data_IF_865916520820
#
_entry.id   IF_865916520820
#
_cell.length_a   1.000
_cell.length_b   1.000
_cell.length_c   1.000
_cell.angle_alpha   90.00
_cell.angle_beta   90.00
_cell.angle_gamma   90.00
#
_symmetry.space_group_name_H-M   'P 1'
#
loop_
_entity.id
_entity.type
_entity.pdbx_description
1 polymer ?
#
# COMPACT_ATOMS: atom_id res chain seq x y z
N UNK A 1 20.28 19.05 -38.30
CA UNK A 1 21.03 19.51 -37.43
C UNK A 1 21.29 20.31 -37.14
N UNK A 2 19.94 19.95 -35.66
CA UNK A 2 19.39 21.73 -34.87
C UNK A 2 17.67 20.68 -34.01
N UNK A 3 17.91 20.06 -32.91
CA UNK A 3 17.10 20.08 -31.92
C UNK A 3 17.55 20.15 -30.94
N UNK A 4 16.30 20.53 -29.72
CA UNK A 4 15.12 20.65 -29.62
C UNK A 4 14.66 22.04 -28.28
N UNK A 5 13.45 22.51 -28.15
CA UNK A 5 12.87 22.67 -27.09
C UNK A 5 13.28 24.21 -26.31
N UNK A 6 12.36 25.01 -26.33
CA UNK A 6 12.33 26.15 -25.35
C UNK A 6 10.53 26.22 -24.45
N UNK A 7 10.86 25.18 -23.62
CA UNK A 7 10.29 25.28 -22.35
C UNK A 7 9.56 26.42 -22.03
N UNK A 8 8.03 26.23 -22.07
CA UNK A 8 7.18 27.32 -21.56
C UNK A 8 6.50 26.02 -19.91
N UNK A 9 7.21 26.52 -19.12
CA UNK A 9 6.45 25.94 -17.63
C UNK A 9 5.16 26.99 -16.93
N UNK A 10 4.38 26.88 -16.63
CA UNK A 10 2.73 27.38 -16.13
C UNK A 10 3.33 28.12 -14.86
N UNK A 11 4.26 29.15 -15.33
CA UNK A 11 4.29 29.92 -13.94
C UNK A 11 3.96 31.70 -14.67
N UNK A 12 3.02 32.11 -15.43
CA UNK A 12 2.62 33.26 -15.31
C UNK A 12 0.83 33.54 -14.87
N UNK A 13 1.10 34.17 -13.80
CA UNK A 13 -0.21 34.55 -13.44
C UNK A 13 -0.60 35.83 -14.41
N UNK A 14 -1.95 35.76 -15.34
CA UNK A 14 -2.62 36.69 -15.59
C UNK A 14 -2.98 37.83 -14.49
N UNK A 15 -2.35 38.71 -13.71
CA UNK A 15 -2.73 39.26 -13.32
C UNK A 15 -3.19 40.28 -13.64
N UNK A 16 -4.62 40.60 -13.47
CA UNK A 16 -5.83 41.67 -13.15
C UNK A 16 -5.84 42.58 -11.93
N UNK A 17 -4.94 43.10 -11.83
CA UNK A 17 -5.17 44.03 -10.50
C UNK A 17 -6.40 45.26 -10.68
N UNK A 18 -7.93 44.80 -10.29
CA UNK A 18 -8.71 45.89 -9.79
C UNK A 18 -7.63 46.37 -8.49
N UNK A 19 -7.85 47.85 -8.27
CA UNK A 19 -7.20 48.37 -7.54
C UNK A 19 -8.06 48.62 -5.99
N UNK A 20 -7.34 47.71 -5.23
CA UNK A 20 -8.10 47.80 -3.77
C UNK A 20 -7.01 48.77 -3.39
N UNK A 21 -7.51 49.37 -2.38
CA UNK A 21 -6.46 50.68 -2.07
C UNK A 21 -5.81 49.93 -0.49
N UNK A 22 -6.32 48.45 -0.13
CA UNK A 22 -6.11 47.54 1.19
C UNK A 22 -5.78 46.36 0.76
N UNK A 23 -4.07 45.73 0.89
CA UNK A 23 -3.70 44.94 0.47
C UNK A 23 -3.33 44.05 2.03
N UNK A 24 -4.26 42.84 1.82
CA UNK A 24 -4.06 41.81 3.11
C UNK A 24 -3.35 40.96 2.94
N UNK A 25 -2.54 40.43 4.03
CA UNK A 25 -2.07 39.08 3.39
C UNK A 25 -2.03 38.84 5.12
N UNK A 26 -1.86 37.12 5.12
CA UNK A 26 -2.07 36.52 6.34
C UNK A 26 -0.92 35.08 6.76
N UNK A 27 0.11 35.05 7.37
CA UNK A 27 1.15 34.46 7.90
C UNK A 27 0.82 33.11 9.05
N UNK A 28 1.48 32.21 9.32
CA UNK A 28 1.46 31.80 10.59
C UNK A 28 2.94 31.32 11.34
N UNK A 29 3.46 31.20 11.79
CA UNK A 29 4.72 30.68 12.22
C UNK A 29 5.11 29.33 11.92
N UNK A 30 3.92 28.48 12.19
CA UNK A 30 4.31 26.93 12.36
C UNK A 30 3.18 26.49 11.17
N UNK A 31 3.59 25.64 9.67
CA UNK A 31 2.50 25.24 9.16
C UNK A 31 2.54 23.89 9.46
N UNK A 32 3.10 23.23 10.15
CA UNK A 32 2.88 21.70 10.65
C UNK A 32 2.43 21.74 12.17
N UNK A 33 2.02 21.25 12.93
CA UNK A 33 1.77 21.26 14.13
C UNK A 33 0.92 19.84 14.90
N UNK A 34 0.98 19.69 16.27
CA UNK A 34 0.29 18.60 16.74
C UNK A 34 -1.08 19.06 17.69
N UNK A 35 -2.29 18.38 17.66
CA UNK A 35 -2.80 18.83 18.90
C UNK A 35 -1.98 19.00 20.13
N UNK A 36 -3.15 20.36 20.85
CA UNK A 36 -2.36 20.90 22.17
C UNK A 36 -1.37 22.25 21.66
N UNK A 37 -0.25 21.99 20.26
CA UNK A 37 0.15 23.46 19.68
C UNK A 37 -0.07 24.90 20.20
N UNK A 38 0.24 25.68 20.41
CA UNK A 38 0.00 27.05 20.15
C UNK A 38 0.71 27.38 19.06
N UNK A 39 0.35 28.29 17.89
CA UNK A 39 0.04 29.13 16.84
C UNK A 39 -0.02 30.67 16.78
N UNK A 40 1.41 30.82 16.04
CA UNK A 40 1.03 32.72 16.13
C UNK A 40 0.49 32.77 14.79
N UNK A 41 -0.69 33.60 14.53
CA UNK A 41 -1.08 33.98 13.10
C UNK A 41 -0.12 35.28 13.12
N UNK A 42 -0.26 35.92 11.87
CA UNK A 42 0.65 37.42 11.34
C UNK A 42 -0.42 37.72 10.29
N UNK A 43 -1.00 39.34 10.51
CA UNK A 43 -1.63 39.59 9.42
C UNK A 43 -0.86 40.91 9.10
N UNK A 44 -0.77 41.28 8.07
CA UNK A 44 -0.06 42.50 7.31
C UNK A 44 -1.16 43.35 6.53
N UNK A 45 -1.58 44.55 6.39
CA UNK A 45 -2.37 45.11 6.33
C UNK A 45 -1.74 46.55 5.68
N UNK A 46 -1.73 46.27 4.16
CA UNK A 46 -0.79 47.59 3.44
C UNK A 46 -1.90 48.43 3.03
N UNK A 47 -1.84 50.06 3.10
CA UNK A 47 -2.59 50.70 2.48
C UNK A 47 -2.05 51.71 1.50
N UNK A 48 -2.28 50.95 0.09
CA UNK A 48 -1.88 51.55 -1.25
C UNK A 48 -2.17 53.27 -1.54
N UNK A 49 -3.17 53.81 -0.89
CA UNK A 49 -3.55 54.57 -1.32
C UNK A 49 -2.33 56.08 -0.82
N UNK A 50 -2.63 57.08 -0.93
CA UNK A 50 -2.13 58.63 -0.27
C UNK A 50 -3.43 59.33 0.70
N UNK A 51 -4.22 58.84 1.07
CA UNK A 51 -5.20 59.06 1.74
C UNK A 51 -5.11 58.03 3.18
N UNK A 52 -4.94 58.56 4.72
CA UNK A 52 -5.65 57.40 5.58
C UNK A 52 -6.79 56.61 5.81
N UNK A 53 -7.36 55.51 5.47
CA UNK A 53 -8.24 54.65 6.16
C UNK A 53 -8.17 54.90 7.39
N UNK A 54 -9.48 54.65 7.32
CA UNK A 54 -9.91 54.89 8.96
C UNK A 54 -10.93 54.08 9.02
N UNK A 55 -11.58 53.59 10.13
CA UNK A 55 -13.22 52.70 10.13
C UNK A 55 -13.04 50.87 9.60
N UNK A 56 -11.83 50.63 9.35
CA UNK A 56 -11.54 48.95 8.82
C UNK A 56 -11.24 48.08 9.99
N UNK A 57 -13.33 47.64 9.75
CA UNK A 57 -12.94 46.23 11.01
C UNK A 57 -12.25 45.22 10.33
N UNK A 58 -11.57 44.52 11.24
CA UNK A 58 -10.55 43.39 10.37
C UNK A 58 -11.44 42.20 11.18
N UNK A 59 -11.22 41.17 10.62
CA UNK A 59 -12.50 39.89 11.07
C UNK A 59 -11.94 38.74 10.48
N UNK A 60 -11.18 38.18 11.60
CA UNK A 60 -10.68 36.10 11.44
C UNK A 60 -11.44 35.23 11.75
N UNK A 61 -11.78 34.50 11.14
CA UNK A 61 -12.44 32.94 11.12
C UNK A 61 -11.28 31.88 11.25
N UNK A 62 -11.52 31.47 12.84
CA UNK A 62 -10.67 30.07 13.14
C UNK A 62 -10.91 29.25 12.65
N UNK A 63 -10.06 27.97 12.27
CA UNK A 63 -10.43 26.78 11.54
C UNK A 63 -11.55 25.96 13.33
N UNK A 64 -12.61 25.39 12.87
CA UNK A 64 -12.96 24.58 13.54
C UNK A 64 -11.90 23.80 14.60
N UNK A 65 -12.15 23.70 15.55
CA UNK A 65 -11.37 23.10 16.71
C UNK A 65 -9.97 24.08 17.33
N UNK A 66 -9.75 24.99 16.48
CA UNK A 66 -8.83 26.12 17.18
C UNK A 66 -9.69 26.94 18.37
N UNK A 67 -8.88 27.59 18.90
CA UNK A 67 -9.24 28.69 20.11
C UNK A 67 -8.59 29.64 20.40
N UNK A 68 -8.82 31.19 20.07
CA UNK A 68 -7.90 32.01 20.69
C UNK A 68 -7.66 32.11 21.70
N UNK A 69 -6.06 32.53 22.00
CA UNK A 69 -5.49 32.83 23.65
C UNK A 69 -5.55 34.10 23.47
N UNK A 70 -6.63 34.25 25.02
CA UNK A 70 -6.52 35.53 25.30
C UNK A 70 -5.43 36.24 25.77
N UNK A 71 -5.16 37.41 25.32
CA UNK A 71 -3.95 38.28 26.72
C UNK A 71 -2.73 38.14 25.29
N UNK A 72 -2.86 38.01 24.29
CA UNK A 72 -1.83 37.74 23.13
C UNK A 72 -2.34 38.33 21.43
N UNK A 73 -3.43 39.25 21.51
CA UNK A 73 -3.27 40.13 20.31
C UNK A 73 -3.08 41.75 20.62
N UNK A 74 -1.90 41.62 19.47
CA UNK A 74 -1.29 42.77 19.28
C UNK A 74 -1.65 43.67 18.35
N UNK A 75 -2.11 44.53 17.97
CA UNK A 75 -2.05 45.67 17.01
C UNK A 75 -1.02 46.45 16.70
N UNK A 76 -0.16 47.17 15.63
CA UNK A 76 1.23 47.67 15.53
C UNK A 76 1.99 47.80 16.91
N UNK A 77 2.06 46.57 17.55
CA UNK A 77 2.86 46.61 18.68
C UNK A 77 2.66 47.20 20.02
N UNK A 78 0.97 47.61 20.02
CA UNK A 78 0.17 47.72 21.13
C UNK A 78 -0.84 46.97 21.34
N UNK A 79 -1.13 46.34 22.73
CA UNK A 79 -2.23 45.54 22.85
C UNK A 79 -3.43 45.91 22.82
N UNK A 80 -3.95 44.75 22.04
CA UNK A 80 -5.34 45.18 21.57
C UNK A 80 -5.95 43.69 21.06
N UNK A 81 -7.51 43.67 22.11
CA UNK A 81 -7.75 42.45 22.12
C UNK A 81 -8.96 42.39 20.97
N UNK A 82 -9.62 41.78 20.68
CA UNK A 82 -10.68 41.18 19.38
C UNK A 82 -11.88 41.08 20.35
N UNK A 83 -13.28 41.38 19.73
CA UNK A 83 -14.27 40.72 19.89
C UNK A 83 -14.76 39.38 19.88
N UNK A 84 -14.64 38.50 20.59
CA UNK A 84 -14.60 37.13 20.42
C UNK A 84 -15.92 36.97 20.30
N UNK A 85 -16.56 36.07 18.84
CA UNK A 85 -17.75 34.99 18.58
C UNK A 85 -17.98 34.11 18.16
N UNK A 86 -17.48 32.90 19.13
CA UNK A 86 -17.32 31.36 18.66
C UNK A 86 -15.92 31.53 17.69
N UNK A 87 -15.48 31.13 16.63
CA UNK A 87 -14.29 30.93 15.98
C UNK A 87 -14.41 32.19 15.26
N UNK A 88 -14.85 33.58 15.45
CA UNK A 88 -14.58 35.03 14.49
C UNK A 88 -14.23 35.64 15.35
N UNK A 89 -13.00 36.88 15.49
CA UNK A 89 -12.30 37.34 16.13
C UNK A 89 -11.86 38.87 15.18
N UNK A 90 -12.82 39.99 16.12
CA UNK A 90 -13.13 41.26 14.67
C UNK A 90 -12.83 42.00 15.74
N UNK A 91 -11.28 43.02 15.10
CA UNK A 91 -10.89 43.89 15.49
C UNK A 91 -11.61 45.42 14.72
N UNK A 92 -11.89 45.94 15.46
CA UNK A 92 -13.24 47.25 14.96
C UNK A 92 -12.41 48.52 14.68
N UNK A 93 -12.56 49.32 14.47
CA UNK A 93 -12.04 50.71 13.88
C UNK A 93 -10.50 50.87 13.62
N UNK A 94 -9.76 49.76 13.07
CA UNK A 94 -8.79 49.79 12.91
C UNK A 94 -8.60 51.10 11.91
N UNK A 95 -7.37 51.90 11.93
CA UNK A 95 -6.60 53.19 11.24
C UNK A 95 -5.16 52.82 10.36
N UNK A 96 -5.46 52.90 9.71
CA UNK A 96 -4.18 52.75 8.31
C UNK A 96 -3.99 54.21 8.07
N UNK A 97 -2.28 54.60 7.86
CA UNK A 97 -2.32 55.57 7.54
C UNK A 97 -1.54 55.72 6.00
N UNK A 98 -1.42 56.52 4.81
CA UNK A 98 -1.10 57.16 3.69
C UNK A 98 0.01 56.25 3.28
N UNK A 99 0.27 55.41 2.42
CA UNK A 99 1.33 54.33 2.43
C UNK A 99 2.03 53.66 3.44
N UNK A 100 1.06 53.42 4.45
CA UNK A 100 1.27 52.57 5.84
C UNK A 100 0.81 51.00 5.70
N UNK A 101 1.75 50.39 6.48
CA UNK A 101 1.52 48.95 6.89
C UNK A 101 1.12 48.30 7.98
N UNK A 102 0.23 47.95 8.43
CA UNK A 102 0.06 47.87 10.03
C UNK A 102 0.17 46.35 10.02
N UNK A 103 0.64 46.13 11.52
CA UNK A 103 0.73 44.38 11.66
C UNK A 103 -0.59 43.78 12.84
N UNK A 104 -0.74 42.79 12.64
CA UNK A 104 -1.86 42.07 13.92
C UNK A 104 -1.34 40.73 14.12
N UNK A 105 -0.86 40.86 14.96
CA UNK A 105 -0.11 39.51 15.73
C UNK A 105 -0.91 38.81 16.80
N UNK A 106 -1.61 37.23 17.21
CA UNK A 106 -2.66 36.44 17.71
C UNK A 106 -1.95 35.51 17.78
N UNK A 107 -2.44 34.89 19.40
CA UNK A 107 -1.87 33.17 19.22
C UNK A 107 -3.21 32.43 19.44
N UNK A 108 -3.30 31.63 18.49
CA UNK A 108 -4.47 30.59 18.85
C UNK A 108 -3.67 28.74 19.33
N UNK A 109 -4.30 28.55 20.07
CA UNK A 109 -4.61 27.27 20.72
C UNK A 109 -5.08 26.25 19.56
N UNK A 110 -4.33 24.62 19.00
CA UNK A 110 -4.50 23.48 18.48
C UNK A 110 -5.75 22.78 19.32
N UNK A 111 -6.90 22.99 19.59
CA UNK A 111 -7.67 21.92 20.17
C UNK A 111 -7.84 20.57 19.86
N UNK A 112 -8.46 19.97 21.07
CA UNK A 112 -8.88 18.34 21.16
C UNK A 112 -9.46 17.74 19.93
N UNK A 113 -10.51 18.67 19.46
CA UNK A 113 -11.39 18.80 18.22
C UNK A 113 -11.33 18.73 16.97
N UNK A 114 -9.88 19.26 17.01
CA UNK A 114 -9.34 19.27 15.96
C UNK A 114 -8.71 18.10 15.14
N UNK A 115 -9.19 17.42 14.52
CA UNK A 115 -8.44 16.22 13.69
C UNK A 115 -7.17 16.43 12.85
N UNK A 116 -6.68 15.52 12.42
CA UNK A 116 -5.67 15.87 11.90
C UNK A 116 -5.63 16.46 9.83
N UNK A 117 -4.94 17.12 9.59
CA UNK A 117 -5.49 17.25 8.14
C UNK A 117 -4.81 19.01 7.77
N UNK A 118 -5.54 19.43 7.02
CA UNK A 118 -5.34 20.82 6.72
C UNK A 118 -6.52 21.47 7.30
N UNK A 119 -6.17 22.64 8.17
CA UNK A 119 -7.15 23.58 8.95
C UNK A 119 -6.65 25.41 8.27
N UNK A 120 -7.79 25.99 7.46
CA UNK A 120 -7.27 27.10 7.07
C UNK A 120 -7.99 28.38 7.79
N UNK A 121 -7.43 29.06 8.29
CA UNK A 121 -7.48 30.50 8.73
C UNK A 121 -7.75 31.55 7.77
N UNK A 122 -9.12 32.16 8.00
CA UNK A 122 -9.48 32.95 6.71
C UNK A 122 -9.85 34.59 7.51
N UNK A 123 -9.07 35.33 6.79
CA UNK A 123 -9.43 37.00 7.38
C UNK A 123 -9.55 37.50 6.02
N UNK A 124 -9.95 38.86 6.59
CA UNK A 124 -10.85 40.11 6.15
C UNK A 124 -11.10 41.44 6.04
N UNK A 125 -10.56 42.37 5.79
CA UNK A 125 -10.83 43.88 6.22
C UNK A 125 -12.44 44.07 5.26
N UNK A 126 -13.10 44.73 6.41
CA UNK A 126 -14.35 45.24 6.20
C UNK A 126 -14.47 46.87 6.25
N UNK A 127 -15.36 47.59 5.58
CA UNK A 127 -15.59 48.91 6.04
C UNK A 127 -16.78 48.86 7.40
N UNK A 128 -16.42 49.61 8.12
CA UNK A 128 -17.20 49.56 9.50
C UNK A 128 -18.46 50.32 9.48
N UNK A 129 -18.86 50.70 8.33
CA UNK A 129 -19.97 52.12 8.14
C UNK A 129 -20.96 51.07 7.76
N UNK A 130 -20.44 50.60 6.04
CA UNK A 130 -21.30 49.73 5.13
C UNK A 130 -21.42 48.09 5.56
N UNK A 131 -20.54 47.32 6.15
CA UNK A 131 -20.16 46.33 6.16
C UNK A 131 -19.74 45.34 4.61
N UNK A 132 -19.23 46.78 3.99
CA UNK A 132 -18.26 46.05 2.79
C UNK A 132 -17.29 45.65 2.79
N UNK A 133 -16.67 44.83 2.57
CA UNK A 133 -15.57 43.96 1.96
C UNK A 133 -14.35 44.85 1.50
N UNK A 134 -13.15 45.31 2.13
CA UNK A 134 -12.68 46.72 1.71
C UNK A 134 -11.01 45.99 1.02
N UNK A 135 -10.56 44.32 1.41
CA UNK A 135 -9.76 43.49 1.41
C UNK A 135 -10.30 42.28 0.03
N UNK A 136 -9.54 41.60 -0.50
CA UNK A 136 -9.70 40.35 -0.44
C UNK A 136 -9.28 39.44 0.63
N UNK A 137 -10.00 38.04 0.58
CA UNK A 137 -9.57 37.10 1.52
C UNK A 137 -8.17 36.58 1.78
N UNK A 138 -7.36 36.74 3.03
CA UNK A 138 -6.58 36.06 3.69
C UNK A 138 -6.20 35.01 3.86
N UNK A 139 -5.67 33.80 3.59
CA UNK A 139 -5.37 32.69 4.25
C UNK A 139 -4.20 32.28 4.71
N UNK A 140 -4.41 31.44 5.90
CA UNK A 140 -2.88 30.30 6.21
C UNK A 140 -3.32 29.41 6.81
N UNK A 141 -3.02 28.23 6.03
CA UNK A 141 -2.88 26.91 6.52
C UNK A 141 -2.05 26.23 7.39
N UNK A 142 -2.52 25.51 8.55
CA UNK A 142 -1.88 24.69 8.97
C UNK A 142 -2.44 23.39 9.23
N UNK A 143 -1.45 22.16 8.89
CA UNK A 143 -1.73 20.80 8.77
C UNK A 143 -1.43 20.05 10.34
N UNK A 144 -2.38 19.57 10.77
CA UNK A 144 -2.32 18.73 12.21
C UNK A 144 -1.97 17.21 11.56
N UNK A 145 -1.04 17.05 11.95
CA UNK A 145 -0.07 15.98 11.96
C UNK A 145 -1.02 14.56 12.56
N UNK A 146 -0.85 13.34 11.93
CA UNK A 146 -1.75 12.53 12.30
C UNK A 146 -0.33 11.78 13.21
N UNK A 147 -0.52 11.40 14.55
CA UNK A 147 0.22 10.92 15.45
C UNK A 147 -0.19 9.23 15.27
N UNK A 148 0.86 8.64 14.58
CA UNK A 148 1.45 7.24 14.22
C UNK A 148 0.03 5.63 15.54
N UNK A 149 0.69 6.70 16.71
CA UNK A 149 0.12 5.79 17.86
C UNK A 149 -1.27 5.81 18.16
N UNK A 150 -2.16 7.05 18.18
CA UNK A 150 -3.54 7.20 18.25
C UNK A 150 -4.30 7.66 17.17
N UNK A 151 -3.73 8.17 16.22
CA UNK A 151 -4.43 8.40 15.27
C UNK A 151 -4.42 8.06 14.63
N UNK A 152 -3.90 6.80 14.17
CA UNK A 152 -3.61 6.23 12.69
C UNK A 152 -3.38 4.52 13.06
N UNK A 153 -3.57 3.45 12.21
CA UNK A 153 -3.39 1.92 12.43
C UNK A 153 -1.82 1.84 11.78
N UNK A 154 -1.51 0.90 13.06
CA UNK A 154 0.27 0.59 11.85
C UNK A 154 -0.08 -1.15 11.91
N UNK A 155 0.26 -1.37 10.71
CA UNK A 155 0.18 -2.86 10.13
C UNK A 155 1.71 -2.80 10.39
N UNK A 156 1.79 -4.13 11.21
CA UNK A 156 3.05 -5.38 10.74
C UNK A 156 2.64 -6.50 11.23
N UNK A 157 3.82 -7.16 10.10
CA UNK A 157 3.90 -8.99 9.85
C UNK A 157 5.27 -9.55 9.82
N UNK A 158 5.19 -10.59 9.23
CA UNK A 158 6.33 -11.07 8.60
C UNK A 158 6.07 -11.89 6.91
N UNK A 159 6.70 -11.89 5.96
CA UNK A 159 6.53 -13.11 4.88
C UNK A 159 7.60 -14.05 5.29
N UNK A 160 7.60 -15.50 5.79
CA UNK A 160 7.68 -16.48 5.93
C UNK A 160 7.90 -17.53 4.85
N UNK A 161 8.99 -18.63 4.93
CA UNK A 161 9.09 -19.96 4.72
C UNK A 161 7.69 -20.51 5.25
N UNK A 162 6.52 -21.04 4.89
CA UNK A 162 5.34 -21.99 5.27
C UNK A 162 5.60 -23.21 5.10
N UNK A 163 6.43 -23.96 5.95
CA UNK A 163 6.78 -25.20 6.33
C UNK A 163 5.41 -26.12 6.09
N UNK A 164 4.31 -26.25 7.07
CA UNK A 164 3.83 -26.77 7.02
C UNK A 164 2.09 -26.44 6.44
N UNK A 165 2.22 -25.52 5.79
CA UNK A 165 1.17 -24.58 4.95
C UNK A 165 -0.51 -24.33 5.31
N UNK A 166 -0.33 -24.44 6.32
CA UNK A 166 -1.03 -23.94 7.66
C UNK A 166 -1.48 -22.23 7.41
N UNK A 167 -0.39 -21.36 6.55
CA UNK A 167 -0.61 -20.18 6.78
C UNK A 167 -0.30 -19.14 7.68
N UNK A 168 0.46 -19.64 9.53
CA UNK A 168 0.35 -19.55 10.42
C UNK A 168 1.78 -19.45 10.51
N UNK A 169 2.62 -18.23 10.69
CA UNK A 169 4.16 -18.33 11.31
C UNK A 169 3.94 -19.11 12.28
N UNK A 170 4.48 -20.39 12.21
CA UNK A 170 5.31 -20.92 14.23
C UNK A 170 6.70 -21.23 14.27
N UNK A 171 6.94 -20.44 15.23
CA UNK A 171 8.63 -20.46 15.91
C UNK A 171 9.20 -22.00 16.26
N UNK A 172 8.27 -22.80 16.81
CA UNK A 172 8.79 -24.34 16.89
C UNK A 172 8.76 -24.73 15.62
N UNK A 173 10.22 -25.90 15.67
CA UNK A 173 10.03 -26.55 14.30
C UNK A 173 9.40 -27.79 13.74
N UNK A 174 8.40 -27.58 12.64
CA UNK A 174 7.24 -28.11 12.13
C UNK A 174 8.04 -29.14 11.20
N UNK A 175 6.86 -30.28 11.71
CA UNK A 175 6.93 -31.70 10.54
C UNK A 175 7.25 -31.26 9.10
N UNK A 176 8.26 -30.98 8.17
CA UNK A 176 8.36 -30.98 6.96
C UNK A 176 7.45 -31.97 6.03
N UNK A 177 6.56 -31.71 5.72
CA UNK A 177 5.21 -32.95 4.77
C UNK A 177 6.01 -32.92 3.90
N UNK A 178 7.38 -31.96 3.06
CA UNK A 178 7.69 -31.99 1.51
C UNK A 178 8.88 -32.96 1.95
N UNK A 179 9.65 -32.94 3.18
CA UNK A 179 10.74 -33.88 3.04
C UNK A 179 10.52 -35.84 3.34
N UNK A 180 8.98 -36.22 3.21
CA UNK A 180 8.97 -37.59 2.86
C UNK A 180 9.44 -37.73 1.42
N UNK A 181 10.91 -38.10 0.89
CA UNK A 181 10.74 -38.29 -0.27
C UNK A 181 10.81 -40.18 -0.39
N UNK A 182 10.87 -40.65 -2.00
CA UNK A 182 10.43 -41.55 -2.26
C UNK A 182 12.16 -42.90 -2.10
N UNK A 183 12.97 -41.86 -1.56
CA UNK A 183 14.19 -42.64 -1.61
C UNK A 183 14.31 -43.40 -0.60
N UNK A 184 13.28 -44.47 0.02
CA UNK A 184 13.67 -46.11 -0.01
C UNK A 184 13.79 -46.85 -1.16
N UNK A 185 15.45 -46.58 -0.98
CA UNK A 185 16.01 -47.25 -2.32
C UNK A 185 15.99 -48.95 -1.63
N UNK A 186 15.14 -49.86 -2.64
CA UNK A 186 14.92 -51.16 -1.99
C UNK A 186 16.11 -52.09 -2.46
N UNK A 187 16.87 -52.20 -1.45
CA UNK A 187 17.55 -53.61 -1.83
C UNK A 187 18.19 -54.65 -0.48
N UNK A 188 17.31 -55.28 -0.24
CA UNK A 188 17.84 -56.44 1.07
C UNK A 188 17.10 -57.58 1.49
N UNK A 189 17.39 -58.94 0.95
CA UNK A 189 16.44 -60.10 1.50
C UNK A 189 15.84 -59.81 3.09
N UNK A 190 14.65 -59.90 3.12
CA UNK A 190 13.69 -60.55 4.23
C UNK A 190 12.62 -59.58 4.50
N UNK A 191 12.21 -58.79 3.78
CA UNK A 191 11.05 -58.07 3.54
C UNK A 191 10.25 -57.68 4.96
N UNK A 192 11.08 -57.13 5.84
CA UNK A 192 10.65 -56.75 7.10
C UNK A 192 10.49 -54.99 6.71
N UNK A 193 9.11 -54.42 6.81
CA UNK A 193 8.78 -53.18 6.58
C UNK A 193 9.79 -52.46 8.13
N UNK A 194 10.34 -51.29 7.33
CA UNK A 194 10.77 -49.65 8.30
C UNK A 194 10.14 -48.65 7.87
N UNK A 195 9.39 -47.70 8.58
CA UNK A 195 8.64 -46.70 8.43
C UNK A 195 10.05 -45.65 7.96
N UNK A 196 9.74 -45.10 6.92
CA UNK A 196 10.80 -44.13 6.17
C UNK A 196 10.70 -43.52 8.09
N UNK A 197 12.59 -43.01 7.73
CA UNK A 197 13.02 -42.15 9.14
C UNK A 197 12.17 -40.93 8.67
N UNK A 198 11.46 -40.27 9.73
CA UNK A 198 10.53 -38.93 9.60
C UNK A 198 11.45 -37.99 9.02
N UNK A 199 10.99 -36.79 8.47
CA UNK A 199 11.42 -35.72 7.50
C UNK A 199 12.15 -35.31 9.21
N UNK A 200 13.40 -34.64 9.70
CA UNK A 200 13.95 -33.62 10.59
C UNK A 200 13.13 -32.68 10.46
N UNK A 201 12.27 -31.87 11.41
CA UNK A 201 11.08 -30.66 11.38
C UNK A 201 12.38 -29.36 11.38
N UNK A 202 11.64 -28.45 10.21
CA UNK A 202 11.79 -27.57 9.87
C UNK A 202 11.40 -26.45 10.65
N UNK A 203 12.32 -25.39 11.01
CA UNK A 203 11.83 -24.39 11.66
C UNK A 203 11.28 -22.99 10.26
N UNK A 204 10.32 -22.82 10.44
CA UNK A 204 9.45 -21.56 9.71
C UNK A 204 10.61 -20.59 9.62
N UNK A 205 10.97 -19.85 9.08
CA UNK A 205 12.11 -18.56 8.80
C UNK A 205 11.63 -17.67 8.06
N UNK A 206 11.70 -16.46 8.07
CA UNK A 206 11.38 -14.98 7.74
C UNK A 206 12.03 -14.71 6.59
N UNK A 207 11.40 -14.31 5.32
CA UNK A 207 12.26 -14.27 4.01
C UNK A 207 12.07 -13.13 3.38
N UNK A 208 13.39 -12.45 3.39
CA UNK A 208 14.08 -11.58 3.68
C UNK A 208 13.83 -10.70 1.99
N UNK A 209 13.93 -8.98 1.97
CA UNK A 209 14.19 -8.40 0.40
C UNK A 209 12.72 -8.96 -0.17
N UNK A 210 11.78 -9.09 0.69
CA UNK A 210 10.43 -9.41 -0.23
C UNK A 210 9.25 -8.33 -0.57
N UNK A 211 9.07 -7.99 -1.20
CA UNK A 211 8.28 -6.42 -1.76
C UNK A 211 6.71 -6.44 -1.13
N UNK A 212 6.24 -5.87 -0.14
CA UNK A 212 4.45 -5.42 -0.22
C UNK A 212 4.54 -4.33 -0.87
N UNK A 213 2.95 -4.24 -1.46
CA UNK A 213 2.50 -2.96 -1.35
C UNK A 213 1.27 -2.57 -1.62
N UNK A 214 1.05 -1.63 -1.26
CA UNK A 214 -0.26 -0.74 -0.91
C UNK A 214 -1.15 -0.29 -1.87
N UNK A 215 -2.64 0.23 -2.02
CA UNK A 215 -3.27 0.38 -2.85
C UNK A 215 -2.30 1.90 -3.64
N UNK A 216 -2.03 2.82 -2.55
CA UNK A 216 -1.37 4.02 -3.04
C UNK A 216 -0.45 4.11 -3.34
N UNK A 217 0.11 2.88 -3.75
CA UNK A 217 1.48 3.17 -4.63
C UNK A 217 3.06 2.69 -3.22
N UNK A 218 2.66 2.91 -2.21
CA UNK A 218 3.48 2.79 -0.69
C UNK A 218 4.06 1.15 -1.00
N UNK A 219 5.83 1.48 -1.51
CA UNK A 219 6.19 -0.41 -1.16
C UNK A 219 7.19 0.09 -0.36
N UNK A 220 6.94 -1.46 0.74
CA UNK A 220 7.97 -1.74 1.44
C UNK A 220 8.82 -2.99 1.45
N UNK A 221 9.93 -3.33 2.10
CA UNK A 221 10.43 -4.40 1.93
C UNK A 221 10.90 -5.26 3.25
N UNK A 222 10.83 -6.34 3.32
CA UNK A 222 10.83 -7.26 4.45
C UNK A 222 12.33 -7.31 5.02
N UNK A 223 12.72 -7.17 6.21
CA UNK A 223 14.27 -6.69 6.85
C UNK A 223 14.34 -8.93 6.63
N UNK A 224 15.83 -8.77 7.55
CA UNK A 224 16.78 -10.06 7.29
C UNK A 224 16.08 -11.22 7.71
N UNK A 225 14.51 -10.89 8.77
CA UNK A 225 13.83 -11.87 9.40
C UNK A 225 12.50 -11.94 8.80
N UNK A 226 12.38 -11.35 7.22
CA UNK A 226 10.92 -11.47 6.84
C UNK A 226 10.23 -10.35 7.38
N UNK A 227 10.21 -9.21 8.55
CA UNK A 227 9.76 -8.57 9.34
C UNK A 227 9.26 -7.27 8.31
N UNK A 228 8.20 -6.72 8.44
CA UNK A 228 7.82 -5.73 7.87
C UNK A 228 6.46 -4.77 8.79
N UNK A 229 6.97 -3.40 8.46
CA UNK A 229 6.12 -2.64 9.35
C UNK A 229 5.71 -1.49 8.71
N UNK A 230 3.93 -1.23 8.29
CA UNK A 230 3.40 0.16 7.89
C UNK A 230 3.30 0.90 9.12
N UNK A 231 3.84 2.06 9.21
CA UNK A 231 3.27 2.73 9.79
C UNK A 231 2.01 4.50 9.10
N UNK A 232 1.49 4.52 9.84
CA UNK A 232 0.11 5.20 9.81
C UNK A 232 -0.31 4.60 8.13
N UNK A 233 -0.33 3.22 8.06
CA UNK A 233 -1.45 2.24 7.08
C UNK A 233 -2.52 3.49 6.56
N UNK A 234 -2.58 3.77 5.42
CA UNK A 234 -3.48 4.93 5.05
C UNK A 234 -4.78 4.20 5.19
N UNK A 235 -5.49 5.47 6.30
CA UNK A 235 -7.34 4.92 6.38
C UNK A 235 -7.73 6.20 6.52
N UNK A 236 -9.15 6.42 6.20
CA UNK A 236 -9.38 7.64 6.23
C UNK A 236 -9.92 7.72 7.62
N UNK A 237 -10.33 8.98 7.69
CA UNK A 237 -9.80 9.44 9.51
C UNK A 237 -11.02 8.80 10.27
N UNK A 238 -12.15 8.34 10.46
CA UNK A 238 -13.47 8.66 11.24
C UNK A 238 -14.07 7.29 11.42
N UNK A 239 -13.36 5.99 10.50
CA UNK A 239 -14.42 4.56 10.82
C UNK A 239 -13.41 4.15 10.28
N UNK A 240 -13.11 2.51 10.88
CA UNK A 240 -12.42 1.70 10.77
C UNK A 240 -12.55 0.79 9.06
N UNK A 241 -11.60 1.37 8.63
CA UNK A 241 -11.38 0.44 6.82
C UNK A 241 -10.97 -0.57 6.26
N UNK A 242 -11.21 -0.90 5.73
CA UNK A 242 -10.60 -1.82 4.62
C UNK A 242 -9.32 -1.53 3.90
N UNK A 243 -7.95 -2.34 4.58
CA UNK A 243 -6.78 -1.81 4.35
C UNK A 243 -6.19 -3.78 3.44
N UNK A 244 -6.03 -2.88 2.16
CA UNK A 244 -5.40 -4.00 1.53
C UNK A 244 -3.95 -4.19 1.01
N UNK A 245 -3.08 -5.17 1.46
CA UNK A 245 -1.85 -5.45 1.29
C UNK A 245 -1.44 -6.54 0.38
N UNK A 246 -0.61 -6.11 -0.81
CA UNK A 246 -0.07 -7.25 -1.58
C UNK A 246 1.56 -7.57 -2.06
N UNK A 247 1.78 -8.67 -1.78
CA UNK A 247 3.08 -9.14 -2.14
C UNK A 247 3.43 -9.11 -3.41
N UNK A 248 4.63 -8.26 -3.82
CA UNK A 248 4.85 -8.49 -5.31
C UNK A 248 5.74 -10.04 -5.18
N UNK A 249 5.08 -11.04 -5.69
CA UNK A 249 5.57 -12.68 -5.65
C UNK A 249 6.55 -12.45 -6.35
N UNK A 250 7.22 -11.66 -7.60
CA UNK A 250 8.56 -11.51 -8.28
C UNK A 250 9.92 -11.47 -7.78
N UNK A 251 9.47 -10.66 -6.29
CA UNK A 251 10.21 -10.42 -5.17
C UNK A 251 10.75 -11.47 -4.27
N UNK A 252 9.97 -12.56 -4.23
CA UNK A 252 9.73 -14.16 -3.69
C UNK A 252 11.33 -14.66 -3.89
N UNK A 253 11.96 -15.17 -3.60
CA UNK A 253 13.26 -16.02 -3.44
C UNK A 253 12.97 -17.14 -4.56
N UNK A 254 13.83 -17.65 -5.47
CA UNK A 254 13.35 -18.54 -6.57
C UNK A 254 13.21 -19.85 -5.94
N UNK A 255 11.97 -20.14 -6.43
CA UNK A 255 11.34 -21.37 -6.13
C UNK A 255 9.95 -20.96 -5.36
N UNK A 256 9.88 -20.24 -4.58
CA UNK A 256 8.82 -19.66 -3.90
C UNK A 256 7.53 -19.35 -4.32
N UNK A 257 6.70 -19.89 -3.80
CA UNK A 257 5.02 -19.49 -4.42
C UNK A 257 4.10 -18.72 -2.89
N UNK A 258 3.55 -17.92 -2.78
CA UNK A 258 2.51 -18.00 -1.94
C UNK A 258 1.49 -18.87 -2.05
N UNK A 259 1.57 -19.14 -0.55
CA UNK A 259 0.62 -20.47 0.32
C UNK A 259 -0.81 -19.84 0.95
N UNK A 260 -0.77 -18.51 1.53
CA UNK A 260 -1.59 -17.47 2.12
C UNK A 260 -2.41 -16.88 0.39
N UNK A 261 -3.39 -16.23 1.08
CA UNK A 261 -4.20 -15.16 0.26
C UNK A 261 -2.97 -13.71 -0.23
N UNK A 262 -2.93 -13.54 -1.44
CA UNK A 262 -2.44 -12.33 -2.03
C UNK A 262 -3.33 -11.76 -3.26
N UNK A 263 -3.81 -10.90 -2.95
CA UNK A 263 -3.75 -9.69 -1.95
C UNK A 263 -4.82 -9.77 -0.38
N UNK A 264 -4.19 -10.08 0.76
CA UNK A 264 -4.71 -9.73 1.72
C UNK A 264 -5.60 -8.89 2.41
N UNK A 265 -6.71 -8.74 2.96
CA UNK A 265 -7.73 -7.34 3.02
C UNK A 265 -7.85 -7.66 4.34
N UNK A 266 -7.75 -7.06 5.35
CA UNK A 266 -8.00 -6.65 7.26
C UNK A 266 -8.82 -5.20 6.98
N UNK A 267 -9.69 -4.94 7.97
CA UNK A 267 -10.15 -3.95 8.67
C UNK A 267 -9.52 -3.13 9.56
N UNK A 268 -8.46 -2.38 9.86
CA UNK A 268 -7.58 -1.40 10.47
C UNK A 268 -9.08 -0.38 11.09
N UNK A 269 -8.26 -0.26 12.45
CA UNK A 269 -8.98 0.22 13.37
C UNK A 269 -8.17 1.65 13.74
N UNK A 270 -8.59 3.14 14.01
CA UNK A 270 -7.17 3.64 14.61
C UNK A 270 -6.88 3.82 15.74
N UNK A 271 -5.60 3.63 16.14
CA UNK A 271 -4.68 3.43 17.28
C UNK A 271 -4.44 1.89 17.53
N UNK A 272 -4.95 1.05 17.18
CA UNK A 272 -5.00 0.00 16.98
C UNK A 272 -3.35 -0.74 15.94
N UNK A 273 -2.68 -1.71 16.59
CA UNK A 273 -2.07 -2.72 15.95
C UNK A 273 -2.53 -3.76 15.26
N UNK A 274 -2.62 -3.89 14.27
CA UNK A 274 -2.48 -4.98 13.46
C UNK A 274 -1.79 -6.08 12.92
N UNK A 275 -1.81 -7.51 12.68
CA UNK A 275 -0.90 -7.98 12.48
C UNK A 275 -1.05 -8.93 10.98
N UNK A 276 -0.32 -8.56 9.74
CA UNK A 276 -0.57 -9.18 8.53
C UNK A 276 0.65 -10.14 8.16
N UNK A 277 0.79 -11.46 8.79
CA UNK A 277 1.39 -12.12 8.13
C UNK A 277 1.46 -12.59 6.56
N UNK A 278 2.38 -13.27 5.75
CA UNK A 278 2.29 -13.89 4.16
C UNK A 278 2.95 -15.55 4.30
N UNK A 279 2.20 -16.34 3.99
CA UNK A 279 3.36 -17.97 3.78
C UNK A 279 3.73 -17.65 2.59
N UNK A 280 4.77 -18.31 2.39
CA UNK A 280 5.21 -18.64 0.92
C UNK A 280 6.10 -20.41 1.14
N UNK A 281 6.07 -20.77 0.21
CA UNK A 281 6.86 -21.76 0.52
C UNK A 281 7.50 -22.60 -0.77
N UNK A 282 8.19 -23.29 -0.84
CA UNK A 282 8.92 -24.41 -2.48
C UNK A 282 7.90 -24.76 -2.65
N UNK A 283 7.39 -25.49 -3.39
CA UNK A 283 6.85 -26.13 -4.60
C UNK A 283 7.76 -27.36 -4.78
N UNK A 284 7.72 -28.50 -4.66
CA UNK A 284 8.12 -29.11 -5.31
C UNK A 284 7.44 -29.62 -6.93
N UNK A 285 8.39 -29.92 -8.30
CA UNK A 285 7.89 -29.53 -8.81
C UNK A 285 7.59 -31.48 -9.72
N UNK A 286 6.48 -31.81 -9.48
CA UNK A 286 6.60 -32.72 -10.61
C UNK A 286 6.21 -32.56 -12.10
N UNK A 287 7.05 -32.95 -12.48
CA UNK A 287 7.35 -33.43 -14.06
C UNK A 287 6.92 -34.22 -14.80
N UNK A 288 6.27 -34.07 -15.89
CA UNK A 288 5.51 -35.11 -16.73
C UNK A 288 5.91 -34.08 -18.21
N UNK A 289 6.84 -35.31 -19.06
CA UNK A 289 7.21 -34.93 -20.37
C UNK A 289 6.89 -36.14 -20.96
N UNK A 290 5.84 -35.58 -22.21
CA UNK A 290 5.12 -35.75 -22.94
C UNK A 290 5.08 -36.55 -24.31
N UNK A 291 4.93 -37.03 -25.08
CA UNK A 291 5.51 -36.75 -26.26
C UNK A 291 4.05 -37.88 -27.33
N UNK A 292 3.78 -38.00 -28.65
CA UNK A 292 2.49 -38.68 -29.50
C UNK A 292 3.05 -40.35 -28.98
N UNK A 293 4.06 -40.62 -28.37
CA UNK A 293 4.09 -42.04 -27.85
C UNK A 293 3.02 -42.66 -26.56
N UNK A 294 2.68 -41.39 -26.21
CA UNK A 294 1.77 -41.76 -24.76
C UNK A 294 0.30 -42.03 -25.08
N UNK A 295 -0.25 -41.79 -26.48
CA UNK A 295 -1.37 -41.48 -27.32
C UNK A 295 -1.00 -43.17 -28.07
N UNK A 296 -2.33 -43.84 -27.89
CA UNK A 296 -3.05 -44.44 -29.17
C UNK A 296 -3.24 -43.49 -30.91
N UNK A 297 -3.00 -44.67 -31.78
CA UNK A 297 -3.45 -43.95 -33.21
C UNK A 297 -4.39 -42.49 -32.99
N UNK A 298 -5.57 -42.87 -32.34
CA UNK A 298 -6.77 -42.44 -31.69
C UNK A 298 -6.83 -41.15 -31.21
N UNK A 299 -5.82 -40.95 -30.62
CA UNK A 299 -5.34 -39.95 -30.01
C UNK A 299 -5.93 -39.88 -27.97
N UNK A 300 -6.24 -41.04 -27.97
CA UNK A 300 -6.37 -41.54 -26.57
C UNK A 300 -5.28 -42.04 -25.75
N UNK A 301 -5.27 -41.75 -24.68
CA UNK A 301 -4.32 -42.03 -23.47
C UNK A 301 -4.46 -43.23 -23.49
N UNK A 302 -2.78 -44.17 -23.80
CA UNK A 302 -2.66 -45.79 -23.45
C UNK A 302 -2.64 -46.09 -21.73
N UNK A 303 -3.61 -47.42 -21.71
CA UNK A 303 -3.69 -47.45 -19.88
C UNK A 303 -2.01 -47.14 -19.53
N UNK A 304 -1.14 -47.63 -19.75
CA UNK A 304 -0.04 -47.89 -18.95
C UNK A 304 0.52 -46.62 -18.31
N UNK A 305 0.01 -45.30 -19.26
CA UNK A 305 -0.24 -44.16 -18.88
C UNK A 305 -0.73 -43.27 -17.82
N UNK A 306 -2.11 -44.02 -18.04
CA UNK A 306 -2.91 -43.75 -17.35
C UNK A 306 -3.07 -44.72 -15.68
N UNK A 307 -2.59 -46.13 -16.17
CA UNK A 307 -1.96 -46.20 -14.36
C UNK A 307 -0.83 -45.29 -14.08
N UNK A 308 0.24 -44.69 -14.66
CA UNK A 308 1.29 -43.95 -14.11
C UNK A 308 0.84 -42.55 -13.51
N UNK A 309 -0.49 -42.13 -14.28
CA UNK A 309 -0.76 -41.03 -13.61
C UNK A 309 -1.54 -41.10 -12.62
N UNK A 310 -2.60 -42.02 -12.06
CA UNK A 310 -2.99 -42.30 -11.13
C UNK A 310 -1.84 -42.66 -10.19
N UNK A 311 -0.74 -43.29 -10.47
CA UNK A 311 0.14 -43.46 -9.13
C UNK A 311 1.05 -42.11 -8.64
N UNK A 312 1.33 -41.34 -9.68
CA UNK A 312 1.52 -40.17 -9.55
C UNK A 312 0.81 -38.81 -8.81
N UNK A 313 -0.53 -39.27 -9.02
CA UNK A 313 -1.01 -37.84 -8.09
C UNK A 313 -1.74 -38.54 -6.87
N UNK A 314 -1.84 -40.10 -6.89
CA UNK A 314 -1.73 -40.60 -5.61
C UNK A 314 -0.14 -39.98 -4.96
N UNK A 315 0.76 -39.77 -5.27
CA UNK A 315 1.91 -39.62 -4.62
C UNK A 315 2.12 -38.33 -4.12
N UNK A 316 1.47 -36.77 -5.01
CA UNK A 316 1.78 -35.60 -4.55
C UNK A 316 0.40 -34.91 -3.96
N UNK A 317 -0.75 -36.28 -3.70
CA UNK A 317 -1.81 -35.81 -3.01
C UNK A 317 -1.39 -35.41 -1.50
N UNK A 318 -0.23 -36.21 -0.81
CA UNK A 318 0.13 -35.61 0.32
C UNK A 318 0.88 -34.74 0.72
N UNK A 319 1.73 -34.02 -0.47
CA UNK A 319 2.46 -33.09 -0.16
C UNK A 319 2.33 -31.66 -1.32
N UNK A 320 1.98 -30.70 -1.14
CA UNK A 320 1.26 -29.51 -2.02
C UNK A 320 3.31 -29.59 -3.14
N UNK A 321 2.69 -29.91 -4.37
CA UNK A 321 3.39 -29.94 -5.56
C UNK A 321 2.96 -28.71 -6.68
N UNK A 322 3.82 -28.41 -7.52
CA UNK A 322 3.02 -28.22 -8.95
C UNK A 322 3.36 -28.99 -10.09
N UNK A 323 2.27 -29.06 -10.78
CA UNK A 323 2.63 -30.64 -12.14
C UNK A 323 2.98 -29.35 -12.98
N UNK A 324 4.28 -29.63 -13.80
CA UNK A 324 4.42 -29.34 -15.21
C UNK A 324 4.64 -30.18 -16.15
N UNK A 325 3.63 -29.57 -17.46
CA UNK A 325 3.46 -30.71 -18.29
C UNK A 325 4.00 -30.50 -19.32
N UNK A 326 5.00 -31.41 -20.28
CA UNK A 326 6.22 -30.63 -21.36
C UNK A 326 5.52 -31.36 -22.15
N UNK A 327 5.36 -30.89 -23.15
CA UNK A 327 4.98 -32.08 -24.53
C UNK A 327 5.81 -31.71 -25.72
N UNK A 328 6.90 -32.90 -26.15
CA UNK A 328 7.77 -32.60 -27.22
C UNK A 328 7.06 -33.05 -28.31
N UNK A 329 6.93 -32.39 -29.48
CA UNK A 329 6.83 -32.10 -30.37
C UNK A 329 7.01 -32.67 -31.63
N UNK A 330 6.73 -33.90 -32.32
CA UNK A 330 7.73 -34.92 -33.12
C UNK A 330 7.49 -33.95 -34.46
N UNK A 331 8.58 -34.82 -35.01
CA UNK A 331 8.61 -33.93 -36.69
C UNK A 331 7.74 -34.87 -37.67
N UNK A 332 6.92 -33.26 -37.97
CA UNK A 332 5.71 -33.81 -38.92
C UNK A 332 4.25 -34.33 -38.22
N UNK A 333 4.73 -33.34 -36.66
CA UNK A 333 3.19 -33.60 -35.96
C UNK A 333 2.87 -31.97 -36.12
N UNK A 334 1.23 -32.55 -36.04
CA UNK A 334 0.41 -30.88 -36.27
C UNK A 334 0.49 -30.53 -34.59
N UNK A 335 0.97 -29.26 -34.44
CA UNK A 335 0.71 -28.53 -33.42
C UNK A 335 -0.77 -28.68 -32.61
N UNK A 336 -1.94 -28.67 -33.25
CA UNK A 336 -3.01 -28.77 -33.03
C UNK A 336 -3.46 -30.18 -31.92
N UNK A 337 -3.09 -31.22 -32.36
CA UNK A 337 -2.86 -32.61 -32.13
C UNK A 337 -1.65 -32.26 -30.51
N UNK A 338 -0.94 -32.09 -30.65
CA UNK A 338 -0.11 -31.99 -29.65
C UNK A 338 -0.85 -31.07 -28.38
N UNK A 339 -1.33 -29.83 -28.74
CA UNK A 339 -2.42 -29.37 -27.57
C UNK A 339 -3.68 -30.13 -27.15
N UNK A 340 -4.27 -30.99 -28.20
CA UNK A 340 -5.36 -31.69 -27.72
C UNK A 340 -4.97 -33.02 -26.99
N UNK A 341 -4.02 -33.58 -27.00
CA UNK A 341 -3.08 -34.52 -26.04
C UNK A 341 -2.42 -33.69 -24.76
N UNK A 342 -1.77 -32.63 -24.51
CA UNK A 342 -1.63 -32.07 -23.50
C UNK A 342 -3.28 -31.63 -22.70
N UNK A 343 -4.39 -31.31 -23.07
CA UNK A 343 -5.50 -30.79 -22.54
C UNK A 343 -6.21 -32.07 -22.14
N UNK A 344 -6.02 -33.45 -22.66
CA UNK A 344 -6.88 -34.29 -22.07
C UNK A 344 -6.05 -35.27 -20.74
N UNK A 345 -4.60 -34.74 -21.09
CA UNK A 345 -3.49 -35.33 -19.57
C UNK A 345 -4.12 -34.24 -18.51
N UNK A 346 -4.24 -33.04 -18.86
CA UNK A 346 -4.73 -31.60 -17.75
C UNK A 346 -5.99 -32.43 -17.45
N UNK A 347 -7.17 -32.76 -18.00
CA UNK A 347 -8.43 -33.00 -17.72
C UNK A 347 -8.69 -34.14 -16.75
N UNK A 348 -7.53 -35.01 -16.79
CA UNK A 348 -7.13 -36.55 -16.40
C UNK A 348 -6.96 -36.03 -14.48
N UNK A 349 -5.45 -35.84 -14.88
CA UNK A 349 -4.89 -35.29 -13.65
C UNK A 349 -6.09 -34.34 -13.06
N UNK A 350 -6.89 -33.29 -13.32
CA UNK A 350 -7.96 -32.69 -12.58
C UNK A 350 -8.83 -33.69 -12.46
N UNK A 351 -9.26 -34.46 -12.87
CA UNK A 351 -10.66 -36.03 -13.02
C UNK A 351 -9.65 -36.36 -10.99
N UNK A 352 -8.39 -37.04 -11.69
CA UNK A 352 -8.22 -37.63 -10.57
C UNK A 352 -7.88 -37.00 -9.43
N UNK A 353 -7.52 -35.59 -9.38
CA UNK A 353 -7.19 -34.83 -8.37
C UNK A 353 -8.63 -34.20 -7.73
N UNK A 354 -9.53 -34.10 -8.56
CA UNK A 354 -11.26 -34.36 -7.35
C UNK A 354 -11.00 -35.42 -6.16
N UNK A 355 -11.00 -36.44 -6.88
CA UNK A 355 -11.08 -38.00 -5.77
C UNK A 355 -9.64 -37.89 -4.83
N UNK A 356 -8.88 -37.04 -4.69
CA UNK A 356 -7.78 -37.62 -4.05
C UNK A 356 -6.76 -36.71 -3.40
N UNK A 357 -6.97 -34.78 -4.24
CA UNK A 357 -6.83 -33.55 -3.34
C UNK A 357 -6.43 -33.00 -2.28
N UNK A 358 -6.10 -32.47 -1.70
CA UNK A 358 -6.06 -31.94 -0.31
C UNK A 358 -5.75 -30.28 -0.45
N UNK A 359 -5.38 -30.30 -1.49
CA UNK A 359 -5.09 -28.40 -1.59
C UNK A 359 -5.28 -28.40 -3.62
N UNK A 360 -5.05 -27.15 -3.49
CA UNK A 360 -5.70 -26.39 -4.91
C UNK A 360 -4.12 -26.76 -5.74
N UNK A 361 -4.19 -27.88 -6.85
CA UNK A 361 -3.55 -28.11 -7.42
C UNK A 361 -2.77 -27.16 -8.28
N UNK A 362 -2.19 -26.89 -8.76
CA UNK A 362 -1.35 -26.07 -9.86
C UNK A 362 -0.95 -26.57 -10.76
N UNK A 363 -1.45 -26.48 -12.40
CA UNK A 363 -0.56 -27.11 -13.52
C UNK A 363 0.17 -26.42 -14.55
N UNK A 364 1.06 -26.11 -14.78
CA UNK A 364 1.89 -25.44 -15.77
C UNK A 364 1.83 -26.23 -17.44
N UNK A 365 1.60 -25.70 -17.73
CA UNK A 365 1.60 -26.31 -19.63
C UNK A 365 3.16 -25.61 -20.35
N UNK A 366 3.95 -26.79 -21.11
CA UNK A 366 4.86 -25.83 -22.04
C UNK A 366 5.22 -26.87 -23.52
N UNK A 367 5.10 -26.48 -24.43
CA UNK A 367 4.84 -26.72 -25.81
C UNK A 367 6.62 -26.99 -26.28
N UNK A 368 7.39 -28.10 -26.32
CA UNK A 368 8.44 -27.78 -27.27
C UNK A 368 8.59 -28.53 -28.16
N UNK A 369 9.22 -28.04 -29.12
CA UNK A 369 9.76 -28.71 -30.36
C UNK A 369 10.92 -28.90 -30.54
N UNK A 370 11.06 -30.31 -31.15
CA UNK A 370 12.53 -31.04 -31.36
C UNK A 370 13.34 -29.70 -31.86
N UNK A 371 14.30 -29.51 -31.48
CA UNK A 371 15.54 -28.54 -32.34
C UNK A 371 15.67 -29.44 -33.49
N UNK A 372 15.83 -29.18 -34.28
CA UNK A 372 16.10 -29.25 -35.69
C UNK A 372 17.70 -29.57 -35.40
N UNK A 373 18.54 -30.76 -35.42
CA UNK A 373 19.79 -31.52 -35.14
C UNK A 373 20.34 -30.66 -36.20
N UNK A 374 21.14 -29.43 -36.40
CA UNK A 374 22.39 -28.93 -37.43
C UNK A 374 23.30 -30.06 -37.34
N UNK A 375 22.99 -30.97 -38.84
CA UNK A 375 24.01 -31.51 -39.18
C UNK A 375 25.02 -30.41 -39.62
N UNK A 376 26.34 -30.65 -39.24
CA UNK A 376 27.61 -30.18 -39.82
C UNK A 376 28.46 -31.90 -39.72
#
# INVERSE_FOLDING_TARGET
>A
MADPAADGGPDDPTILELPGDLVLTKTVNRSSVLVGDVVTYTLTLENRSTGALANIDFADTLPTGFVYRASTAVVDGVAREPDIAGQALTWAGVVVGAAETITITYDVYVGNSAGPGDHVNRAQGFDALTGAPRTDEATATVRIEAEPVFHCSTVIGRVFDDVNHDGYFNEEPQEDRMAITDQTYYGGKGGKWSEPEPAEPRQEVGLPGVRLVTPNGTAVTTDEHGRFSLPCAALPRDIGANFMLKIDDRTLPVGYRMTTENPRVVRLTPGMLTKMNFGASMFPIARIDLSARAFTGDGEMRPEFQVGLQSLVNQIAATPSVVRLGYQVSSGEAERAARARMRSVEREIRRLWADTGRYALTIERVIERAAQASSQ
#
